data_IF_262342991849
#
_entry.id   IF_262342991849
#
_cell.length_a   1.000
_cell.length_b   1.000
_cell.length_c   1.000
_cell.angle_alpha   90.00
_cell.angle_beta   90.00
_cell.angle_gamma   90.00
#
_symmetry.space_group_name_H-M   'P 1'
#
loop_
_entity.id
_entity.type
_entity.pdbx_description
1 polymer ?
#
# COMPACT_ATOMS: atom_id res chain seq x y z
N UNK A 1 -20.15 -24.61 10.19
CA UNK A 1 -18.59 -24.78 11.12
C UNK A 1 -17.22 -25.03 10.10
N UNK A 2 -16.62 -23.55 10.29
CA UNK A 2 -15.41 -24.36 9.84
C UNK A 2 -14.70 -25.34 10.39
N UNK A 3 -14.32 -26.44 9.48
CA UNK A 3 -13.39 -27.27 10.14
C UNK A 3 -12.20 -27.08 10.29
N UNK A 4 -11.70 -25.82 9.48
CA UNK A 4 -10.42 -25.89 9.62
C UNK A 4 -9.58 -25.49 10.97
N UNK A 5 -8.06 -25.49 10.99
CA UNK A 5 -7.57 -24.99 11.81
C UNK A 5 -6.90 -23.70 11.83
N UNK A 6 -6.78 -23.18 13.02
CA UNK A 6 -5.73 -21.76 12.87
C UNK A 6 -4.99 -21.67 11.74
N UNK A 7 -4.11 -22.59 11.56
CA UNK A 7 -3.11 -22.30 10.70
C UNK A 7 -3.34 -22.77 9.17
N UNK A 8 -4.64 -23.19 9.14
CA UNK A 8 -5.40 -23.21 7.48
C UNK A 8 -6.02 -21.96 7.17
N UNK A 9 -6.25 -20.75 8.12
CA UNK A 9 -6.74 -20.02 7.97
C UNK A 9 -6.06 -18.21 7.75
N UNK A 10 -5.73 -17.79 6.74
CA UNK A 10 -5.52 -16.37 7.10
C UNK A 10 -6.35 -15.08 6.85
N UNK A 11 -6.17 -14.16 7.93
CA UNK A 11 -6.55 -12.95 7.94
C UNK A 11 -6.14 -11.89 7.63
N UNK A 12 -5.78 -11.40 6.16
CA UNK A 12 -5.29 -10.27 6.01
C UNK A 12 -6.23 -9.13 6.08
N UNK A 13 -5.65 -7.82 6.82
CA UNK A 13 -6.27 -6.61 6.57
C UNK A 13 -5.51 -5.15 6.46
N UNK A 14 -6.41 -4.47 5.81
CA UNK A 14 -5.62 -3.33 5.63
C UNK A 14 -5.61 -2.62 7.01
N UNK A 15 -5.54 -1.38 7.03
CA UNK A 15 -5.32 -0.75 8.32
C UNK A 15 -6.41 0.37 7.91
N UNK A 16 -5.97 1.53 7.54
CA UNK A 16 -6.50 2.88 7.58
C UNK A 16 -7.85 2.15 6.82
N UNK A 17 -9.04 2.51 7.77
CA UNK A 17 -10.23 2.72 7.90
C UNK A 17 -11.30 1.36 7.49
N UNK A 18 -10.01 0.07 8.09
CA UNK A 18 -10.45 -1.13 7.79
C UNK A 18 -10.54 -2.01 9.50
N UNK A 19 -8.85 -1.57 9.89
CA UNK A 19 -8.83 -2.06 11.56
C UNK A 19 -8.57 -0.65 12.80
N UNK A 20 -8.51 0.83 11.76
CA UNK A 20 -8.48 1.92 12.67
C UNK A 20 -9.58 2.91 11.55
N UNK A 21 -10.30 4.17 12.20
CA UNK A 21 -10.39 5.08 12.00
C UNK A 21 -9.75 5.30 10.86
N UNK A 22 -9.70 6.40 10.21
CA UNK A 22 -8.76 6.98 9.20
C UNK A 22 -8.22 7.88 9.43
N UNK A 23 -6.87 7.60 9.48
CA UNK A 23 -5.60 8.21 10.07
C UNK A 23 -5.58 8.17 12.49
N UNK A 24 -6.41 7.46 12.49
CA UNK A 24 -6.68 7.15 13.85
C UNK A 24 -6.02 6.08 14.22
N UNK A 25 -5.47 5.57 15.90
CA UNK A 25 -5.22 5.05 16.31
C UNK A 25 -6.28 3.95 16.11
N UNK A 26 -6.57 2.38 16.87
CA UNK A 26 -7.24 1.36 16.64
C UNK A 26 -7.96 1.49 17.85
N UNK A 27 -9.30 0.79 17.92
CA UNK A 27 -10.22 1.10 19.21
C UNK A 27 -9.45 0.06 20.22
N UNK A 28 -9.71 0.51 21.52
CA UNK A 28 -9.20 -0.89 22.38
C UNK A 28 -10.08 -1.61 22.51
N UNK A 29 -11.05 -1.75 22.37
CA UNK A 29 -12.52 -2.46 22.05
C UNK A 29 -12.20 -4.00 20.95
N UNK A 30 -11.60 -2.94 19.56
CA UNK A 30 -11.78 -4.10 18.62
C UNK A 30 -10.08 -4.50 18.88
N UNK A 31 -9.25 -3.90 19.50
CA UNK A 31 -7.95 -4.87 19.58
C UNK A 31 -8.54 -5.35 20.51
N UNK A 32 -8.67 -5.57 21.47
CA UNK A 32 -8.50 -6.45 22.71
C UNK A 32 -9.65 -7.89 21.51
N UNK A 33 -10.82 -7.70 21.28
CA UNK A 33 -11.37 -8.63 20.23
C UNK A 33 -10.61 -9.28 19.45
N UNK A 34 -10.04 -8.50 18.97
CA UNK A 34 -9.13 -9.32 17.19
C UNK A 34 -8.14 -10.11 18.66
N UNK A 35 -7.42 -9.74 19.45
CA UNK A 35 -6.42 -10.54 19.80
C UNK A 35 -6.85 -11.44 20.78
N UNK A 36 -7.71 -11.48 21.56
CA UNK A 36 -8.73 -12.08 22.25
C UNK A 36 -9.33 -14.03 21.62
N UNK A 37 -9.67 -12.95 21.04
CA UNK A 37 -11.08 -13.60 19.81
C UNK A 37 -10.75 -14.12 18.69
N UNK A 38 -10.10 -13.40 18.13
CA UNK A 38 -10.05 -13.68 16.69
C UNK A 38 -8.49 -14.53 16.54
N UNK A 39 -7.58 -14.04 16.80
CA UNK A 39 -6.15 -14.38 16.82
C UNK A 39 -5.71 -16.26 17.43
N UNK A 40 -6.85 -16.55 18.08
CA UNK A 40 -7.02 -17.77 18.46
C UNK A 40 -7.52 -18.93 17.18
N UNK A 41 -8.52 -18.25 16.36
CA UNK A 41 -9.01 -19.01 15.61
C UNK A 41 -8.59 -19.26 13.93
N UNK A 42 -7.81 -17.85 13.64
CA UNK A 42 -6.69 -17.47 12.69
C UNK A 42 -5.26 -17.43 12.81
N UNK A 43 -4.60 -17.52 12.08
CA UNK A 43 -3.81 -16.79 11.44
C UNK A 43 -3.92 -15.26 11.30
N UNK A 44 -3.30 -14.59 11.94
CA UNK A 44 -3.84 -12.85 11.23
C UNK A 44 -2.65 -11.66 10.94
N UNK A 45 -2.46 -10.90 9.88
CA UNK A 45 -1.77 -10.43 9.41
C UNK A 45 -2.13 -8.92 9.14
N UNK A 46 -1.50 -8.10 8.86
CA UNK A 46 -1.69 -6.36 8.26
C UNK A 46 -0.94 -6.44 6.92
N UNK A 47 -1.48 -5.48 6.26
CA UNK A 47 -0.71 -5.38 5.09
C UNK A 47 -1.38 -4.02 4.63
N UNK A 48 -0.31 -3.02 4.26
CA UNK A 48 0.09 -1.49 4.41
C UNK A 48 1.01 -1.04 3.52
N UNK A 49 0.76 -0.36 2.47
CA UNK A 49 1.57 0.67 1.68
C UNK A 49 2.49 1.67 2.58
N UNK A 50 1.77 1.58 4.00
CA UNK A 50 2.88 2.76 4.70
C UNK A 50 3.75 2.21 5.49
N UNK A 51 5.22 2.70 5.66
CA UNK A 51 5.92 2.06 6.57
C UNK A 51 5.81 1.61 7.92
N UNK A 52 6.69 0.81 8.42
CA UNK A 52 6.46 -0.05 9.73
C UNK A 52 6.06 0.99 10.69
N UNK A 53 6.58 2.18 10.99
CA UNK A 53 6.71 3.22 11.80
C UNK A 53 5.28 3.74 11.95
N UNK A 54 5.07 4.18 11.13
CA UNK A 54 3.05 4.39 11.12
C UNK A 54 2.18 3.41 10.73
N UNK A 55 2.54 2.09 10.85
CA UNK A 55 1.51 1.01 10.94
C UNK A 55 1.59 0.92 12.60
N UNK A 56 2.86 0.96 13.52
CA UNK A 56 3.03 1.30 14.53
C UNK A 56 1.99 1.98 15.49
N UNK A 57 2.51 3.63 14.78
CA UNK A 57 1.67 4.74 15.23
C UNK A 57 -0.19 4.46 15.46
N UNK A 58 -0.40 3.54 14.12
CA UNK A 58 -1.99 3.41 14.09
C UNK A 58 -2.47 2.18 15.00
N UNK A 59 -1.46 1.24 15.26
CA UNK A 59 -2.02 -0.26 15.99
C UNK A 59 -1.37 -0.16 17.49
N UNK A 60 -1.24 0.82 17.87
CA UNK A 60 -1.08 0.85 19.53
C UNK A 60 0.78 0.64 20.05
N UNK A 61 1.69 0.40 18.79
CA UNK A 61 2.95 0.78 19.25
C UNK A 61 3.64 -0.38 18.72
N UNK A 62 5.00 -1.02 19.87
CA UNK A 62 5.53 -2.33 19.45
C UNK A 62 4.61 -3.07 19.75
N UNK A 63 3.69 -3.35 20.39
CA UNK A 63 2.92 -4.59 20.54
C UNK A 63 2.12 -5.50 19.59
N UNK A 64 2.13 -4.50 18.48
CA UNK A 64 1.72 -5.18 16.91
C UNK A 64 2.58 -6.24 16.60
N UNK A 65 3.80 -5.89 16.71
CA UNK A 65 4.66 -6.77 16.18
C UNK A 65 4.71 -7.97 16.58
N UNK A 66 4.39 -8.19 17.85
CA UNK A 66 3.97 -9.52 18.78
C UNK A 66 2.80 -10.10 18.63
N UNK A 67 1.89 -9.29 18.21
CA UNK A 67 0.25 -10.11 18.53
C UNK A 67 0.15 -10.52 17.30
N UNK A 68 0.52 -9.28 15.62
CA UNK A 68 0.48 -10.02 14.56
C UNK A 68 1.57 -11.04 14.26
N UNK A 69 0.62 -12.34 13.76
CA UNK A 69 1.69 -13.61 12.68
C UNK A 69 2.28 -12.84 11.54
N UNK A 70 1.77 -12.03 11.00
CA UNK A 70 2.69 -11.36 9.60
C UNK A 70 2.50 -10.12 9.80
N UNK A 71 3.12 -9.38 9.20
CA UNK A 71 3.11 -7.80 9.26
C UNK A 71 3.97 -7.39 8.03
N UNK A 72 3.07 -7.07 6.83
CA UNK A 72 3.66 -6.15 5.64
C UNK A 72 3.61 -5.07 5.29
N UNK A 73 4.45 -4.36 6.14
CA UNK A 73 5.19 -2.69 5.51
C UNK A 73 5.53 -2.62 3.62
N UNK A 74 4.73 -1.47 3.73
CA UNK A 74 4.89 -1.23 2.17
C UNK A 74 4.39 -2.15 1.32
N UNK A 75 3.19 -2.57 1.07
CA UNK A 75 2.97 -2.97 0.61
C UNK A 75 3.29 -5.00 0.70
N UNK A 76 4.24 -4.93 1.60
CA UNK A 76 4.97 -6.89 1.36
C UNK A 76 6.45 -6.20 1.42
N UNK A 77 6.84 -5.51 0.51
CA UNK A 77 7.81 -5.16 0.78
C UNK A 77 9.13 -5.16 1.81
N UNK A 78 8.90 -5.39 2.81
CA UNK A 78 8.88 -5.50 4.11
C UNK A 78 8.06 -6.93 4.68
N UNK A 79 8.68 -7.49 4.79
CA UNK A 79 7.55 -8.72 5.38
C UNK A 79 8.64 -8.83 6.80
N UNK A 80 7.56 -9.15 7.61
CA UNK A 80 7.92 -9.22 9.34
C UNK A 80 6.97 -10.68 9.64
N UNK A 81 7.45 -11.72 10.12
CA UNK A 81 7.02 -12.68 10.95
C UNK A 81 6.86 -13.29 12.31
N UNK A 82 5.85 -13.16 12.97
CA UNK A 82 6.52 -13.42 14.64
C UNK A 82 7.29 -12.43 14.88
N UNK A 83 7.63 -11.46 14.61
CA UNK A 83 8.54 -10.14 15.60
C UNK A 83 9.71 -9.98 14.34
N UNK A 84 9.97 -11.07 13.52
CA UNK A 84 11.31 -11.29 13.06
C UNK A 84 11.26 -10.73 11.70
N UNK A 85 11.78 -9.62 11.06
CA UNK A 85 12.09 -9.46 9.76
C UNK A 85 12.69 -10.60 8.71
N UNK A 86 12.04 -11.01 8.13
CA UNK A 86 12.04 -12.22 7.02
C UNK A 86 12.63 -11.99 6.06
N UNK A 87 12.08 -10.46 5.37
CA UNK A 87 12.93 -10.23 4.11
C UNK A 87 12.61 -8.83 3.59
N UNK A 88 13.29 -7.93 3.08
CA UNK A 88 13.29 -6.19 2.55
C UNK A 88 13.58 -6.69 1.30
N UNK A 89 12.85 -5.60 0.38
CA UNK A 89 12.83 -5.29 -1.16
C UNK A 89 13.21 -4.31 -0.97
N UNK A 90 13.71 -3.71 -2.05
CA UNK A 90 14.02 -2.13 -2.15
C UNK A 90 13.95 -1.70 -4.04
N UNK A 91 13.00 -1.11 -4.65
CA UNK A 91 13.29 -0.40 -5.95
C UNK A 91 14.53 -0.79 -6.66
N UNK A 92 15.62 -0.04 -5.57
CA UNK A 92 17.09 -0.23 -6.30
C UNK A 92 17.39 -1.92 -7.06
N UNK A 93 17.26 -2.55 -5.95
CA UNK A 93 17.60 -4.05 -6.26
C UNK A 93 16.69 -4.55 -7.23
N UNK A 94 15.74 -4.48 -7.51
CA UNK A 94 14.60 -4.93 -8.52
C UNK A 94 14.86 -4.08 -9.86
N UNK A 95 15.15 -2.72 -10.24
CA UNK A 95 15.63 -2.35 -10.96
C UNK A 95 17.15 -2.25 -11.74
N UNK A 96 17.38 -2.41 -10.38
CA UNK A 96 19.01 -2.02 -10.89
C UNK A 96 19.56 -0.74 -10.99
N UNK A 97 20.68 -0.09 -11.06
CA UNK A 97 21.19 1.31 -10.96
C UNK A 97 21.12 1.68 -12.36
N UNK A 98 21.41 0.75 -13.73
CA UNK A 98 21.61 1.59 -14.16
C UNK A 98 20.25 1.94 -14.94
N UNK A 99 18.97 1.03 -15.10
CA UNK A 99 17.44 1.63 -14.94
C UNK A 99 16.75 3.05 -13.82
N UNK A 100 17.31 2.99 -12.60
CA UNK A 100 17.12 4.21 -12.05
C UNK A 100 17.50 5.33 -11.78
N UNK A 101 19.27 5.39 -13.11
CA UNK A 101 19.65 6.41 -13.25
C UNK A 101 18.81 7.12 -14.44
N UNK A 102 19.12 6.19 -15.38
CA UNK A 102 17.53 6.27 -16.69
C UNK A 102 16.57 6.89 -16.68
N UNK A 103 15.44 6.51 -15.49
CA UNK A 103 14.50 6.97 -14.66
C UNK A 103 14.71 8.74 -14.35
N UNK A 104 15.87 8.62 -13.32
CA UNK A 104 16.08 9.78 -12.89
C UNK A 104 16.34 10.75 -14.11
N UNK A 105 17.33 10.23 -14.63
CA UNK A 105 17.83 11.72 -15.78
C UNK A 105 16.58 12.13 -16.82
N UNK A 106 15.87 10.87 -16.97
CA UNK A 106 14.17 11.30 -17.96
C UNK A 106 13.78 12.03 -17.40
N UNK A 107 13.51 12.19 -16.02
CA UNK A 107 12.63 12.91 -14.88
C UNK A 107 12.77 14.31 -14.92
N UNK A 108 14.15 14.30 -14.58
CA UNK A 108 14.48 15.74 -14.62
C UNK A 108 15.19 16.61 -15.74
N UNK A 109 15.52 16.17 -16.81
CA UNK A 109 15.07 16.51 -18.31
C UNK A 109 13.65 16.99 -18.78
N UNK A 110 12.86 15.87 -18.40
CA UNK A 110 11.35 16.24 -18.53
C UNK A 110 10.85 17.37 -17.65
N UNK A 111 11.01 17.27 -16.52
CA UNK A 111 10.47 18.33 -15.74
C UNK A 111 11.29 19.74 -15.42
N UNK A 112 12.38 19.96 -16.14
CA UNK A 112 13.18 20.85 -16.31
C UNK A 112 12.46 21.98 -17.66
N UNK A 113 11.95 21.21 -18.43
CA UNK A 113 11.43 21.32 -19.87
C UNK A 113 10.08 22.33 -19.46
N UNK A 114 9.31 21.58 -19.09
CA UNK A 114 7.81 21.71 -18.34
C UNK A 114 7.68 22.66 -18.00
N UNK A 115 7.03 23.96 -18.67
CA UNK A 115 6.27 24.82 -18.94
C UNK A 115 5.17 24.99 -17.57
N UNK A 116 5.24 25.09 -16.25
CA UNK A 116 3.74 24.95 -15.35
C UNK A 116 3.67 26.37 -14.41
N UNK A 117 2.87 26.93 -13.88
CA UNK A 117 2.87 28.20 -13.23
C UNK A 117 3.60 27.47 -12.26
N UNK A 118 3.87 26.94 -11.41
CA UNK A 118 4.88 27.09 -9.93
C UNK A 118 5.52 25.95 -10.12
N UNK A 119 7.05 25.73 -9.87
CA UNK A 119 7.78 24.99 -9.59
C UNK A 119 8.34 25.08 -8.23
N UNK A 120 8.70 24.31 -7.22
CA UNK A 120 9.70 24.24 -6.05
C UNK A 120 10.30 23.45 -5.92
N UNK A 121 10.47 22.63 -5.12
CA UNK A 121 11.77 21.24 -4.57
C UNK A 121 11.15 19.85 -4.34
N UNK A 122 12.01 19.26 -4.63
CA UNK A 122 11.99 17.67 -3.91
C UNK A 122 11.11 17.07 -5.08
N UNK A 123 11.32 17.17 -6.00
CA UNK A 123 10.60 16.70 -7.64
C UNK A 123 10.67 15.06 -8.01
N UNK A 124 11.76 14.54 -7.35
CA UNK A 124 11.92 12.89 -7.11
C UNK A 124 12.35 12.46 -5.85
N UNK A 125 11.28 11.78 -5.00
CA UNK A 125 11.12 11.62 -3.81
C UNK A 125 11.55 9.93 -4.36
N UNK A 126 12.44 9.44 -3.99
CA UNK A 126 12.93 8.23 -3.43
C UNK A 126 12.77 7.42 -2.41
N UNK A 127 11.93 6.33 -2.50
CA UNK A 127 11.66 5.97 -1.28
C UNK A 127 12.30 3.91 -1.47
N UNK A 128 11.70 3.60 -0.62
CA UNK A 128 12.11 1.79 -0.75
C UNK A 128 11.56 1.29 -1.99
N UNK A 129 10.26 1.29 -1.24
CA UNK A 129 9.32 0.69 -2.31
C UNK A 129 8.88 1.01 -3.73
N UNK A 130 9.19 2.28 -3.87
CA UNK A 130 8.58 3.50 -5.40
C UNK A 130 9.75 4.84 -5.36
N UNK A 131 9.83 5.33 -7.10
CA UNK A 131 10.17 6.29 -6.83
C UNK A 131 9.06 7.70 -6.96
N UNK A 132 8.25 8.53 -6.29
CA UNK A 132 7.52 9.67 -6.46
C UNK A 132 7.70 10.45 -7.14
N UNK A 133 7.50 11.47 -8.21
CA UNK A 133 7.70 12.24 -9.06
C UNK A 133 6.56 13.31 -8.89
N UNK A 134 7.14 14.62 -8.90
CA UNK A 134 6.37 15.41 -8.88
C UNK A 134 6.57 16.57 -9.14
N UNK A 135 6.02 17.37 -10.62
CA UNK A 135 6.10 18.17 -11.62
C UNK A 135 6.33 19.50 -10.91
N UNK A 136 5.10 19.89 -10.00
CA UNK A 136 5.27 21.19 -9.14
C UNK A 136 6.63 21.42 -7.98
N UNK A 137 7.28 19.93 -7.78
CA UNK A 137 7.91 19.82 -6.50
C UNK A 137 6.88 19.20 -5.27
N UNK A 138 7.33 18.22 -4.69
CA UNK A 138 6.72 18.02 -2.78
C UNK A 138 7.05 19.18 -1.99
N UNK A 139 7.90 19.91 -2.05
CA UNK A 139 8.01 21.05 -0.98
C UNK A 139 6.76 22.39 -1.21
N UNK A 140 5.90 22.15 -2.29
CA UNK A 140 4.84 23.07 -2.15
C UNK A 140 4.00 23.13 -1.33
N UNK A 141 3.01 24.06 -1.11
CA UNK A 141 2.13 24.51 -0.11
C UNK A 141 0.86 23.91 -0.43
N UNK A 142 0.03 23.90 0.35
CA UNK A 142 -1.20 23.59 0.20
C UNK A 142 -2.11 24.38 -0.74
N UNK A 143 -2.08 25.42 -0.95
CA UNK A 143 -2.48 26.10 -1.88
C UNK A 143 -1.93 26.19 -2.89
N UNK A 144 -0.80 26.01 -3.30
CA UNK A 144 0.02 25.76 -4.23
C UNK A 144 -0.40 24.32 -4.91
N UNK A 145 -0.60 23.05 -4.27
CA UNK A 145 -1.00 22.13 -4.58
C UNK A 145 -2.52 21.92 -5.27
N UNK A 146 -3.07 23.10 -4.79
CA UNK A 146 -4.99 22.86 -5.48
C UNK A 146 -4.44 24.20 -6.57
N UNK A 147 -3.63 25.07 -6.80
CA UNK A 147 -3.56 25.84 -7.98
C UNK A 147 -2.73 24.60 -8.91
N UNK A 148 -1.81 23.51 -8.61
CA UNK A 148 -1.72 22.86 -9.62
C UNK A 148 -2.49 21.67 -10.34
N UNK A 149 -3.40 20.99 -8.95
CA UNK A 149 -4.43 20.57 -9.09
C UNK A 149 -5.30 20.35 -10.46
N UNK A 150 -5.79 22.27 -10.33
CA UNK A 150 -6.54 22.91 -11.20
C UNK A 150 -6.00 22.97 -12.48
N UNK A 151 -4.33 23.53 -12.42
CA UNK A 151 -4.14 23.24 -13.79
C UNK A 151 -3.81 22.22 -14.67
N UNK A 152 -3.25 20.87 -13.66
CA UNK A 152 -3.35 19.70 -14.32
C UNK A 152 -4.44 19.17 -14.97
N UNK A 153 -5.67 19.37 -14.29
CA UNK A 153 -6.95 19.25 -14.75
C UNK A 153 -7.12 19.63 -16.10
N UNK A 154 -6.42 20.72 -16.64
CA UNK A 154 -7.15 21.79 -17.49
C UNK A 154 -5.61 21.03 -18.99
N UNK A 155 -4.46 21.06 -18.40
CA UNK A 155 -3.72 20.59 -19.32
C UNK A 155 -2.91 19.47 -19.57
N UNK A 156 -3.15 18.28 -18.35
CA UNK A 156 -2.93 17.30 -18.67
C UNK A 156 -1.73 16.88 -18.32
N UNK A 157 -1.10 17.63 -17.26
CA UNK A 157 0.88 17.44 -17.56
C UNK A 157 1.24 15.87 -17.21
N UNK A 158 -0.18 15.88 -16.05
CA UNK A 158 0.53 14.48 -15.46
C UNK A 158 0.64 13.16 -16.32
N UNK A 159 -0.67 13.04 -16.79
CA UNK A 159 -0.96 12.13 -18.18
C UNK A 159 -0.31 11.68 -18.91
N UNK A 160 0.47 13.29 -19.63
CA UNK A 160 1.14 13.51 -20.60
C UNK A 160 2.51 12.82 -20.33
N UNK A 161 3.20 13.26 -18.98
CA UNK A 161 4.45 12.84 -18.33
C UNK A 161 4.24 11.29 -18.50
N UNK A 162 2.97 10.63 -17.85
CA UNK A 162 2.90 9.42 -18.19
C UNK A 162 3.26 8.49 -19.24
N UNK A 163 2.20 9.40 -20.36
CA UNK A 163 2.55 9.04 -21.54
C UNK A 163 4.12 8.32 -22.08
N UNK A 164 5.05 9.35 -21.71
CA UNK A 164 6.09 9.79 -22.63
C UNK A 164 7.14 8.88 -21.11
N UNK A 165 6.91 8.92 -20.10
CA UNK A 165 7.17 7.58 -19.21
C UNK A 165 7.39 6.34 -19.94
N UNK A 166 5.98 6.11 -19.87
CA UNK A 166 5.54 4.47 -20.11
C UNK A 166 5.81 3.88 -21.88
N UNK A 167 6.22 4.73 -22.38
CA UNK A 167 6.91 5.04 -23.94
C UNK A 167 8.29 4.89 -23.78
N UNK A 168 8.83 5.60 -22.92
CA UNK A 168 10.44 5.47 -22.76
C UNK A 168 10.90 4.31 -22.21
N UNK A 169 9.94 3.93 -21.14
CA UNK A 169 10.31 2.54 -20.09
C UNK A 169 9.67 1.19 -20.75
N UNK A 170 9.20 1.42 -21.93
CA UNK A 170 8.88 0.21 -22.10
C UNK A 170 9.08 -1.47 -21.83
N UNK A 171 10.66 -1.68 -22.10
CA UNK A 171 11.39 -2.28 -21.79
C UNK A 171 11.60 -2.77 -19.84
N UNK A 172 11.10 -1.92 -19.35
CA UNK A 172 11.51 -1.89 -17.75
C UNK A 172 10.41 -2.66 -17.24
N UNK A 173 10.49 -3.58 -16.29
CA UNK A 173 9.30 -3.96 -15.05
C UNK A 173 9.00 -2.54 -14.26
N UNK A 174 8.37 -1.34 -14.63
CA UNK A 174 7.75 -0.81 -14.11
C UNK A 174 6.26 0.31 -14.46
N UNK A 175 5.36 0.36 -13.73
CA UNK A 175 4.29 1.16 -13.98
C UNK A 175 4.49 2.32 -13.14
N UNK A 176 3.73 3.18 -13.99
CA UNK A 176 3.51 4.60 -13.45
C UNK A 176 1.85 5.00 -13.08
N UNK A 177 1.38 5.90 -11.92
CA UNK A 177 0.54 5.50 -11.49
C UNK A 177 0.21 7.03 -11.18
N UNK A 178 -1.04 8.02 -11.69
CA UNK A 178 -1.10 9.36 -10.80
C UNK A 178 -1.52 9.23 -9.45
N UNK A 179 -0.78 9.58 -8.70
CA UNK A 179 -0.66 9.32 -7.41
C UNK A 179 -1.49 11.36 -6.33
N UNK A 180 -2.29 10.74 -6.19
CA UNK A 180 -3.32 11.98 -5.60
C UNK A 180 -3.33 13.60 -6.29
N UNK A 181 -2.94 14.75 -5.84
CA UNK A 181 -3.41 15.86 -6.23
C UNK A 181 -1.98 16.52 -7.51
N UNK A 182 -0.82 16.16 -6.82
CA UNK A 182 0.46 16.45 -7.44
C UNK A 182 1.32 15.75 -7.98
N UNK A 183 1.60 13.91 -7.91
CA UNK A 183 2.20 13.22 -7.83
C UNK A 183 1.63 12.32 -9.01
N UNK A 184 3.15 11.39 -9.55
CA UNK A 184 3.33 9.93 -10.02
C UNK A 184 3.84 9.20 -9.44
N UNK A 185 3.23 8.04 -9.31
CA UNK A 185 4.43 7.35 -8.29
C UNK A 185 5.16 6.36 -9.36
N UNK A 186 5.82 5.75 -9.44
CA UNK A 186 6.81 4.99 -10.17
C UNK A 186 7.27 3.85 -9.79
N UNK A 187 6.65 2.19 -9.80
CA UNK A 187 6.88 1.10 -8.88
C UNK A 187 7.19 -0.12 -9.86
N UNK A 188 7.71 -0.89 -9.96
CA UNK A 188 7.47 -2.37 -10.37
C UNK A 188 5.98 -2.77 -10.46
N UNK A 189 6.12 -3.54 -11.21
CA UNK A 189 4.62 -4.40 -11.29
C UNK A 189 4.17 -5.22 -10.43
N UNK A 190 2.77 -5.01 -10.15
CA UNK A 190 2.73 -6.14 -8.61
C UNK A 190 3.48 -5.60 -7.58
N UNK A 191 3.54 -4.71 -7.48
CA UNK A 191 4.35 -3.97 -5.92
C UNK A 191 3.09 -3.28 -5.21
N UNK A 192 1.75 -3.25 -5.49
CA UNK A 192 0.65 -3.11 -4.89
C UNK A 192 0.71 -3.81 -3.40
N UNK A 193 -0.62 -3.87 -2.75
CA UNK A 193 -0.74 -5.11 -1.97
C UNK A 193 -0.57 -6.82 -1.87
N UNK A 194 -0.73 -7.06 -3.24
CA UNK A 194 -0.60 -8.60 -3.78
C UNK A 194 0.93 -9.08 -3.37
N UNK A 195 1.53 -8.07 -3.31
CA UNK A 195 3.20 -8.21 -3.22
C UNK A 195 3.09 -9.42 -2.23
N UNK A 196 2.50 -8.95 -1.34
CA UNK A 196 2.58 -9.40 0.54
C UNK A 196 1.99 -10.89 -0.38
N UNK A 197 1.34 -11.22 -1.03
CA UNK A 197 0.60 -13.07 -1.32
C UNK A 197 2.03 -13.56 -1.36
N UNK A 198 3.48 -12.88 -2.14
CA UNK A 198 4.02 -13.56 -2.71
C UNK A 198 5.37 -14.50 -1.15
N UNK A 199 4.80 -13.95 -0.20
CA UNK A 199 5.63 -14.31 1.42
C UNK A 199 4.44 -15.26 2.02
N UNK A 200 3.43 -15.23 1.20
CA UNK A 200 1.93 -16.47 2.04
C UNK A 200 2.32 -17.66 1.39
N UNK A 201 2.42 -18.58 1.82
CA UNK A 201 2.91 -20.22 1.27
C UNK A 201 1.69 -21.03 1.18
N UNK A 202 1.72 -21.91 0.25
CA UNK A 202 0.25 -22.68 -0.02
C UNK A 202 -0.23 -23.31 1.02
N UNK A 203 0.07 -23.15 2.14
CA UNK A 203 -0.61 -23.84 3.44
C UNK A 203 -1.90 -23.48 4.01
N UNK A 204 -2.34 -22.23 3.64
CA UNK A 204 -3.35 -22.09 3.89
C UNK A 204 -4.35 -22.72 3.16
N UNK A 205 -5.79 -22.63 3.26
CA UNK A 205 -6.72 -23.59 2.76
C UNK A 205 -7.24 -22.45 2.25
N UNK A 206 -7.88 -21.10 3.28
CA UNK A 206 -8.21 -19.89 2.77
C UNK A 206 -7.23 -18.87 3.43
N UNK A 207 -7.43 -17.84 2.44
CA UNK A 207 -6.83 -16.38 2.82
C UNK A 207 -7.84 -15.60 2.58
N UNK A 208 -8.30 -14.63 3.83
CA UNK A 208 -9.33 -13.80 3.57
C UNK A 208 -8.61 -11.99 3.84
N UNK A 209 -8.89 -11.75 2.55
CA UNK A 209 -8.88 -10.13 3.22
C UNK A 209 -10.27 -9.38 3.14
N UNK A 210 -9.68 -8.19 4.08
CA UNK A 210 -10.38 -7.23 4.71
C UNK A 210 -9.88 -6.01 3.91
N UNK A 211 -10.96 -4.96 3.28
CA UNK A 211 -10.43 -3.76 2.82
C UNK A 211 -11.54 -2.47 2.79
N UNK A 212 -11.46 -1.12 2.57
CA UNK A 212 -12.39 -0.06 2.77
C UNK A 212 -12.51 0.56 1.38
N UNK A 213 -10.94 0.15 0.77
CA UNK A 213 -10.96 0.91 -0.98
C UNK A 213 -10.86 -0.49 -1.67
N UNK A 214 -11.90 -1.04 -2.60
CA UNK A 214 -11.98 -2.37 -2.71
C UNK A 214 -12.39 -2.03 -4.14
N UNK A 215 -12.99 -1.06 -4.37
CA UNK A 215 -13.31 -0.59 -5.86
C UNK A 215 -12.69 -0.03 -6.86
N UNK A 216 -12.50 -0.11 -8.18
CA UNK A 216 -11.55 0.03 -9.13
C UNK A 216 -10.57 1.03 -8.72
N UNK A 217 -9.47 1.09 -8.58
CA UNK A 217 -8.96 2.28 -8.46
C UNK A 217 -8.66 2.62 -6.60
N UNK A 218 -9.07 1.87 -5.87
CA UNK A 218 -9.08 1.63 -4.44
C UNK A 218 -7.56 1.32 -4.28
N UNK A 219 -6.80 1.52 -3.61
CA UNK A 219 -5.45 0.73 -2.96
C UNK A 219 -5.57 -0.68 -3.03
N UNK A 220 -6.91 -1.32 -1.59
CA UNK A 220 -7.07 -2.82 -2.01
C UNK A 220 -7.97 -3.38 -3.47
N UNK A 221 -8.27 -2.91 -4.33
CA UNK A 221 -8.68 -3.21 -5.42
C UNK A 221 -7.70 -4.62 -5.69
N UNK A 222 -7.22 -4.89 -5.96
CA UNK A 222 -5.71 -5.72 -6.50
C UNK A 222 -5.89 -6.72 -6.16
N UNK A 223 -5.72 -6.54 -4.47
CA UNK A 223 -5.26 -7.71 -3.42
C UNK A 223 -6.89 -8.11 -3.24
N UNK A 224 -8.12 -7.86 -3.05
CA UNK A 224 -9.19 -7.94 -3.28
C UNK A 224 -9.60 -8.87 -4.53
N UNK A 225 -9.21 -8.73 -5.48
CA UNK A 225 -9.80 -9.47 -6.51
C UNK A 225 -8.72 -10.14 -6.99
N UNK A 226 -7.83 -10.39 -6.02
CA UNK A 226 -6.22 -11.45 -6.38
C UNK A 226 -7.51 -13.12 -6.09
N UNK A 227 -7.07 -14.15 -7.03
CA UNK A 227 -7.79 -15.21 -7.20
C UNK A 227 -7.47 -15.82 -5.62
N UNK A 228 -5.94 -15.87 -4.99
CA UNK A 228 -5.86 -16.20 -3.98
C UNK A 228 -7.12 -16.04 -2.52
N UNK A 229 -7.38 -15.02 -2.87
CA UNK A 229 -7.90 -14.20 -1.76
C UNK A 229 -9.23 -14.27 -1.51
N UNK A 230 -10.11 -14.74 -0.44
CA UNK A 230 -11.56 -14.33 -0.32
C UNK A 230 -11.50 -12.72 0.01
N UNK A 231 -12.05 -11.84 -0.53
CA UNK A 231 -12.17 -10.29 -0.12
C UNK A 231 -13.17 -10.44 0.15
N UNK A 232 -13.22 -9.41 1.44
CA UNK A 232 -14.66 -8.71 2.47
C UNK A 232 -14.04 -7.45 1.89
N UNK A 233 -14.98 -6.45 1.68
CA UNK A 233 -15.26 -4.90 1.80
C UNK A 233 -15.74 -4.90 3.07
N UNK A 234 -15.61 -3.70 3.68
CA UNK A 234 -15.69 -2.96 4.77
C UNK A 234 -15.97 -1.67 4.89
N UNK A 235 -16.57 -0.96 5.60
CA UNK A 235 -17.14 0.44 5.34
C UNK A 235 -16.52 1.10 6.70
N UNK A 236 -16.10 0.32 7.90
CA UNK A 236 -15.20 1.03 8.65
C UNK A 236 -15.02 0.16 9.74
N UNK A 237 -14.06 0.09 10.82
CA UNK A 237 -13.73 -1.28 11.69
C UNK A 237 -14.71 -2.14 12.50
N UNK A 238 -16.14 -1.33 12.63
CA UNK A 238 -17.23 -2.27 13.34
C UNK A 238 -17.55 -2.91 12.37
N UNK A 239 -17.65 -2.42 10.70
CA UNK A 239 -18.05 -3.55 9.93
C UNK A 239 -17.39 -4.89 9.73
N UNK A 240 -15.52 -4.85 10.29
CA UNK A 240 -14.53 -5.41 9.77
C UNK A 240 -14.69 -6.30 11.45
N UNK A 241 -15.13 -5.76 12.49
CA UNK A 241 -15.48 -6.48 13.53
C UNK A 241 -16.94 -7.90 13.81
N UNK A 242 -17.68 -7.22 13.03
CA UNK A 242 -19.25 -7.81 12.53
C UNK A 242 -19.20 -9.03 11.44
N UNK A 243 -18.27 -8.76 10.41
CA UNK A 243 -17.57 -10.17 9.88
C UNK A 243 -16.92 -10.68 10.10
N UNK A 244 -15.57 -10.81 10.63
CA UNK A 244 -15.30 -11.58 11.77
C UNK A 244 -16.11 -12.41 12.61
N UNK A 245 -16.76 -11.46 13.29
CA UNK A 245 -17.53 -12.45 14.43
C UNK A 245 -18.61 -13.53 13.15
N UNK A 246 -19.21 -13.34 12.79
CA UNK A 246 -20.24 -14.15 11.67
C UNK A 246 -18.79 -14.89 10.95
N UNK A 247 -17.91 -14.79 10.21
CA UNK A 247 -16.89 -15.94 9.78
C UNK A 247 -16.33 -16.87 10.59
N UNK A 248 -16.22 -16.09 11.81
CA UNK A 248 -15.61 -17.72 12.57
C UNK A 248 -16.43 -18.13 13.76
N UNK A 249 -17.70 -17.40 13.45
CA UNK A 249 -18.75 -17.67 14.83
C UNK A 249 -18.46 -17.41 16.17
N UNK A 250 -18.16 -16.59 16.59
CA UNK A 250 -17.38 -15.88 17.65
C UNK A 250 -19.04 -14.99 18.90
#
# INVERSE_FOLDING_TARGET
MSSLNREEILLLFDVDGTLTPARKTIEKEFEEFLYTKVKSKATIGVVSGSDLAKIKEQLNGDSLVDNFDYVFPENGLVFIKNGVEISKQSIQKHLGEANIKRLINFCLHYIADLDIPIKRGTFIDFRNGMINICPIGRQCTYEERLVFNKYDDEHQVRIKMVEALKKEFADVDITFAIGGQISIDAFPNEWDKRYSLHHVGTNFKEIHFFGDKTSIGGNDHEIFADPRTIGHTVVDPKDTERQLAELLNL
#
